data_IF_088903892068
#
_entry.id   IF_088903892068
#
_cell.length_a   1.000
_cell.length_b   1.000
_cell.length_c   1.000
_cell.angle_alpha   90.00
_cell.angle_beta   90.00
_cell.angle_gamma   90.00
#
_symmetry.space_group_name_H-M   'P 1'
#
loop_
_entity.id
_entity.type
_entity.pdbx_description
1 polymer ?
#
# COMPACT_ATOMS: atom_id res chain seq x y z
N UNK A 1 -14.74 -7.16 15.89
CA UNK A 1 -13.92 -5.91 14.78
C UNK A 1 -14.28 -5.05 14.50
N UNK A 2 -15.38 -5.14 13.74
CA UNK A 2 -16.15 -4.08 12.93
C UNK A 2 -16.94 -2.63 14.07
N UNK A 3 -17.35 -3.93 15.11
CA UNK A 3 -18.14 -2.39 15.95
C UNK A 3 -16.84 -1.57 16.50
N UNK A 4 -15.90 -2.54 16.97
CA UNK A 4 -14.61 -1.42 17.39
C UNK A 4 -14.32 -0.03 17.00
N UNK A 5 -14.11 -0.68 15.21
CA UNK A 5 -13.84 0.41 14.31
C UNK A 5 -14.79 1.84 14.55
N UNK A 6 -15.86 0.69 13.80
CA UNK A 6 -17.05 1.79 14.25
C UNK A 6 -17.29 3.20 15.40
N UNK A 7 -16.95 2.44 16.43
CA UNK A 7 -17.07 3.49 17.92
C UNK A 7 -16.10 4.21 17.43
N UNK A 8 -14.52 3.82 17.53
CA UNK A 8 -13.88 4.68 17.39
C UNK A 8 -14.08 5.95 16.39
N UNK A 9 -14.50 5.67 14.97
CA UNK A 9 -14.68 6.57 14.11
C UNK A 9 -15.73 7.71 14.59
N UNK A 10 -16.70 6.64 14.76
CA UNK A 10 -17.76 7.49 15.39
C UNK A 10 -17.45 8.77 16.72
N UNK A 11 -16.60 8.14 17.50
CA UNK A 11 -16.36 8.77 18.84
C UNK A 11 -15.12 10.19 17.91
N UNK A 12 -14.62 9.69 17.43
CA UNK A 12 -13.70 10.67 16.44
C UNK A 12 -14.04 11.85 15.61
N UNK A 13 -15.47 11.42 14.93
CA UNK A 13 -16.40 12.12 14.13
C UNK A 13 -16.90 13.32 15.50
N UNK A 14 -17.78 13.00 16.30
CA UNK A 14 -18.19 13.23 17.05
C UNK A 14 -17.03 14.52 18.32
N UNK A 15 -15.95 14.12 17.99
CA UNK A 15 -15.07 15.25 18.63
C UNK A 15 -13.74 15.79 17.39
N UNK A 16 -13.96 16.02 16.53
CA UNK A 16 -13.51 16.47 15.53
C UNK A 16 -13.19 18.38 15.79
N UNK A 17 -11.80 18.74 15.94
CA UNK A 17 -11.48 19.79 16.09
C UNK A 17 -11.30 20.22 14.93
N UNK A 18 -11.57 19.80 13.82
CA UNK A 18 -11.27 20.40 12.14
C UNK A 18 -9.61 21.13 11.79
N UNK A 19 -8.64 20.39 12.93
CA UNK A 19 -7.45 20.38 12.63
C UNK A 19 -6.29 18.60 12.38
N UNK A 20 -6.83 18.02 13.19
CA UNK A 20 -6.37 16.62 13.34
C UNK A 20 -6.48 15.79 12.50
N UNK A 21 -5.45 15.10 11.88
CA UNK A 21 -5.77 14.19 10.89
C UNK A 21 -5.08 12.71 11.47
N UNK A 22 -6.00 11.70 11.37
CA UNK A 22 -5.60 10.27 11.86
C UNK A 22 -5.48 9.05 11.04
N UNK A 23 -4.59 8.45 11.11
CA UNK A 23 -3.91 8.04 9.79
C UNK A 23 -4.00 6.81 10.56
N UNK A 24 -4.60 5.42 9.44
CA UNK A 24 -4.92 3.85 10.01
C UNK A 24 -4.77 3.17 8.55
N UNK A 25 -3.89 2.19 9.17
CA UNK A 25 -3.46 1.28 8.65
C UNK A 25 -4.64 0.35 8.46
N UNK A 26 -5.08 -0.47 6.83
CA UNK A 26 -6.63 -1.30 7.00
C UNK A 26 -6.46 -2.30 5.84
N UNK A 27 -7.01 -2.78 6.31
CA UNK A 27 -6.84 -4.02 5.47
C UNK A 27 -8.73 -3.86 4.41
N UNK A 28 -8.36 -3.29 3.25
CA UNK A 28 -9.73 -2.82 2.77
C UNK A 28 -10.98 -3.83 2.27
N UNK A 29 -10.05 -4.94 2.44
CA UNK A 29 -11.00 -6.44 1.86
C UNK A 29 -12.11 -6.44 3.04
N UNK A 30 -11.86 -5.75 4.38
CA UNK A 30 -12.78 -6.38 5.58
C UNK A 30 -13.42 -5.07 5.22
N UNK A 31 -13.12 -3.67 5.07
CA UNK A 31 -14.33 -2.79 5.04
C UNK A 31 -15.66 -3.12 4.82
N UNK A 32 -17.04 -3.12 5.35
CA UNK A 32 -18.07 -3.28 5.00
C UNK A 32 -18.56 -2.04 4.57
N UNK A 33 -19.82 -2.30 4.44
CA UNK A 33 -21.00 -1.06 3.61
C UNK A 33 -21.27 0.07 4.80
N UNK A 34 -21.30 -0.45 6.05
CA UNK A 34 -21.88 0.45 7.09
C UNK A 34 -20.46 1.49 7.45
N UNK A 35 -19.46 1.06 7.10
CA UNK A 35 -17.86 1.71 7.43
C UNK A 35 -17.73 2.38 6.77
N UNK A 36 -17.49 1.92 5.43
CA UNK A 36 -17.71 2.72 4.32
C UNK A 36 -18.62 4.38 4.20
N UNK A 37 -19.31 4.17 4.27
CA UNK A 37 -20.68 5.09 4.38
C UNK A 37 -20.62 5.95 5.64
N UNK A 38 -20.14 5.67 7.03
CA UNK A 38 -19.10 6.19 7.96
C UNK A 38 -18.32 6.97 7.41
N UNK A 39 -17.47 6.53 6.65
CA UNK A 39 -16.30 7.12 6.10
C UNK A 39 -16.39 8.06 5.60
N UNK A 40 -17.10 8.22 4.59
CA UNK A 40 -18.27 8.92 3.77
C UNK A 40 -18.36 10.15 4.20
N UNK A 41 -18.93 9.79 5.72
CA UNK A 41 -19.44 11.63 6.29
C UNK A 41 -18.37 12.09 6.51
N UNK A 42 -16.97 11.99 6.93
CA UNK A 42 -16.03 12.39 7.65
C UNK A 42 -15.89 13.91 6.96
N UNK A 43 -15.15 15.13 8.00
CA UNK A 43 -14.76 15.87 7.52
C UNK A 43 -13.08 15.43 6.11
N UNK A 44 -13.15 16.24 4.70
CA UNK A 44 -12.22 15.92 4.28
C UNK A 44 -10.52 16.73 4.79
N UNK A 45 -9.64 15.26 4.46
CA UNK A 45 -8.66 15.30 5.42
C UNK A 45 -8.56 15.26 7.20
N UNK A 46 -9.85 14.41 7.76
CA UNK A 46 -9.62 13.97 9.15
C UNK A 46 -9.21 12.80 9.10
N UNK A 47 -9.18 11.83 7.96
CA UNK A 47 -8.32 10.69 7.90
C UNK A 47 -7.62 10.46 6.70
N UNK A 48 -6.58 9.72 6.87
CA UNK A 48 -6.45 9.00 5.34
C UNK A 48 -6.10 7.25 5.92
N UNK A 49 -5.96 7.09 4.75
CA UNK A 49 -6.17 4.92 5.05
C UNK A 49 -4.99 4.79 4.20
N UNK A 50 -3.85 3.72 4.69
CA UNK A 50 -2.75 3.59 4.18
C UNK A 50 -3.20 1.87 4.26
N UNK A 51 -3.23 1.53 2.80
CA UNK A 51 -4.01 0.35 2.48
C UNK A 51 -2.91 -0.86 2.04
N UNK A 52 -2.17 -1.79 2.40
CA UNK A 52 -0.73 -2.76 2.17
C UNK A 52 -1.54 -3.69 0.99
N UNK A 53 -1.60 -3.19 -0.31
CA UNK A 53 -1.71 -4.16 -0.80
C UNK A 53 -0.65 -5.36 -1.53
N UNK A 54 0.69 -4.86 -1.28
CA UNK A 54 1.85 -5.62 -0.98
C UNK A 54 2.34 -6.41 -2.69
N UNK A 55 1.44 -6.68 -3.12
CA UNK A 55 1.74 -7.70 -4.51
C UNK A 55 0.22 -8.19 -4.88
N UNK A 56 -0.77 -8.44 -6.09
CA UNK A 56 -1.36 -8.49 -6.91
C UNK A 56 -1.95 -10.36 -7.47
N UNK A 57 -0.53 -10.33 -7.01
CA UNK A 57 -0.10 -12.15 -7.66
C UNK A 57 -0.54 -13.11 -6.48
N UNK A 58 -1.54 -13.94 -7.13
CA UNK A 58 -2.15 -15.19 -5.68
C UNK A 58 -0.89 -15.78 -5.36
N UNK A 59 -0.06 -16.44 -6.15
CA UNK A 59 0.98 -16.87 -5.44
C UNK A 59 1.65 -16.39 -4.30
N UNK A 60 2.27 -15.05 -4.64
CA UNK A 60 2.59 -14.05 -4.07
C UNK A 60 2.49 -14.10 -2.42
N UNK A 61 0.19 -13.75 -2.39
CA UNK A 61 -0.14 -13.42 -1.52
C UNK A 61 -0.45 -14.45 -0.72
N UNK A 62 -0.63 -15.66 -0.99
CA UNK A 62 -0.59 -17.08 -0.46
C UNK A 62 0.41 -17.15 0.00
N UNK A 63 2.33 -17.18 -0.60
CA UNK A 63 2.90 -17.72 0.43
C UNK A 63 3.26 -16.46 1.17
N UNK A 64 3.43 -15.35 1.48
CA UNK A 64 2.87 -14.64 2.56
C UNK A 64 2.17 -14.64 3.65
N UNK A 65 1.24 -15.43 3.59
CA UNK A 65 0.55 -15.92 4.41
C UNK A 65 -0.67 -14.94 4.68
N UNK A 66 -0.99 -13.85 3.53
CA UNK A 66 -2.24 -12.82 3.81
C UNK A 66 -3.10 -13.64 2.70
N UNK A 67 -4.23 -13.32 3.05
CA UNK A 67 -5.91 -13.11 2.55
C UNK A 67 -5.94 -12.33 2.29
N UNK A 68 -5.96 -11.78 0.96
CA UNK A 68 -6.51 -10.78 -0.15
C UNK A 68 -7.20 -11.02 -1.18
N UNK A 69 -8.50 -10.44 -1.50
CA UNK A 69 -8.99 -10.37 -2.76
C UNK A 69 -8.47 -9.08 -3.00
N UNK A 70 -8.17 -8.97 -4.77
CA UNK A 70 -7.88 -7.74 -5.39
C UNK A 70 -8.85 -7.19 -5.65
N UNK A 71 -9.78 -7.66 -6.26
CA UNK A 71 -11.15 -7.20 -6.82
C UNK A 71 -11.97 -6.38 -5.92
N UNK A 72 -11.76 -7.26 -5.04
CA UNK A 72 -12.53 -6.40 -3.61
C UNK A 72 -11.88 -5.21 -3.03
N UNK A 73 -10.62 -5.53 -2.63
CA UNK A 73 -10.21 -3.80 -2.52
C UNK A 73 -10.04 -2.92 -3.35
N UNK A 74 -9.73 -3.59 -5.09
CA UNK A 74 -10.46 -2.22 -5.69
C UNK A 74 -11.74 -1.86 -5.85
N UNK A 75 -12.47 -2.53 -5.81
CA UNK A 75 -14.13 -2.06 -5.24
C UNK A 75 -14.26 -1.21 -3.71
N UNK A 76 -13.68 -1.74 -3.09
CA UNK A 76 -13.44 -1.12 -1.56
C UNK A 76 -13.12 0.61 -1.86
N UNK A 77 -11.63 0.73 -2.56
CA UNK A 77 -10.80 1.48 -2.94
C UNK A 77 -11.59 2.63 -3.49
N UNK A 78 -12.53 2.19 -4.57
CA UNK A 78 -13.25 3.29 -5.42
C UNK A 78 -14.49 3.59 -4.61
N UNK A 79 -14.57 3.10 -4.09
CA UNK A 79 -16.36 3.82 -3.40
C UNK A 79 -15.73 4.74 -2.25
N UNK A 80 -14.56 4.60 -1.75
CA UNK A 80 -14.09 5.38 -0.50
C UNK A 80 -13.81 6.55 -1.44
N UNK A 81 -12.86 6.62 -2.69
CA UNK A 81 -12.51 8.07 -3.60
C UNK A 81 -14.26 8.71 -3.74
N UNK A 82 -15.17 7.58 -4.13
CA UNK A 82 -16.20 8.47 -4.64
C UNK A 82 -16.56 9.66 -3.20
N UNK A 83 -16.42 9.78 -2.20
CA UNK A 83 -16.32 10.27 -1.11
C UNK A 83 -15.59 11.83 -1.62
N UNK A 84 -14.35 11.59 -1.87
CA UNK A 84 -13.12 12.84 -1.92
C UNK A 84 -13.14 13.43 -0.78
N UNK A 85 -12.62 12.87 0.38
CA UNK A 85 -12.62 13.11 1.52
C UNK A 85 -11.45 12.60 2.25
N UNK A 86 -11.08 11.62 1.99
CA UNK A 86 -10.39 10.60 2.83
C UNK A 86 -9.02 10.54 1.35
N UNK A 87 -8.02 10.73 2.23
CA UNK A 87 -6.07 10.40 1.39
C UNK A 87 -6.14 8.60 2.13
N UNK A 88 -5.91 8.41 0.30
CA UNK A 88 -5.79 6.69 0.56
C UNK A 88 -4.47 6.64 -0.05
N UNK A 89 -3.46 5.70 0.55
CA UNK A 89 -2.31 4.95 0.19
C UNK A 89 -1.98 3.68 -0.08
N UNK A 90 -1.87 3.36 -1.28
CA UNK A 90 -1.27 2.16 -1.53
C UNK A 90 -0.05 1.18 -1.39
N UNK A 91 0.22 0.47 -1.04
CA UNK A 91 1.75 -0.02 -1.26
C UNK A 91 1.88 -1.20 -1.84
N UNK A 92 3.05 -1.58 -2.40
CA UNK A 92 3.29 -2.64 -2.74
C UNK A 92 4.80 -2.73 -2.35
N UNK A 93 5.40 -3.98 -2.45
CA UNK A 93 6.65 -4.54 -2.00
C UNK A 93 7.29 -5.30 -3.26
N UNK A 94 8.22 -5.03 -3.54
CA UNK A 94 9.23 -5.81 -4.27
C UNK A 94 9.96 -6.77 -3.50
N UNK A 95 10.09 -7.91 -4.16
CA UNK A 95 11.13 -8.53 -3.67
C UNK A 95 10.57 -9.80 -2.77
N UNK A 96 8.97 -9.76 -2.82
CA UNK A 96 8.46 -11.10 -2.50
C UNK A 96 8.52 -12.44 -3.29
N UNK A 97 8.27 -13.35 -2.13
CA UNK A 97 8.04 -14.91 -2.90
C UNK A 97 7.61 -14.37 -4.09
N UNK A 98 7.93 -15.49 -5.48
CA UNK A 98 7.13 -15.82 -6.84
C UNK A 98 6.97 -14.28 -7.36
N UNK A 99 7.30 -13.50 -7.24
CA UNK A 99 7.51 -12.47 -8.15
C UNK A 99 8.54 -11.62 -8.52
N UNK A 100 8.72 -12.06 -10.01
CA UNK A 100 9.40 -11.07 -10.67
C UNK A 100 9.47 -9.93 -11.42
N UNK A 101 9.85 -9.43 -12.06
CA UNK A 101 9.96 -8.01 -12.41
C UNK A 101 8.60 -7.87 -13.72
N UNK A 102 7.70 -9.01 -14.34
CA UNK A 102 7.01 -8.62 -14.96
C UNK A 102 5.73 -8.81 -14.10
N UNK A 103 5.81 -9.88 -13.28
CA UNK A 103 4.46 -9.91 -12.23
C UNK A 103 4.80 -8.69 -11.16
N UNK A 104 5.34 -8.28 -11.28
CA UNK A 104 5.38 -7.10 -9.89
C UNK A 104 5.09 -5.61 -11.41
N UNK A 105 5.50 -5.68 -12.21
CA UNK A 105 5.01 -4.46 -13.01
C UNK A 105 3.33 -4.89 -13.13
N UNK A 106 3.15 -5.70 -13.04
CA UNK A 106 1.51 -6.40 -13.63
C UNK A 106 0.86 -5.58 -12.21
N UNK A 107 1.46 -5.85 -10.71
CA UNK A 107 1.04 -5.29 -9.91
C UNK A 107 1.24 -4.14 -9.69
N UNK A 108 1.97 -3.68 -9.82
CA UNK A 108 2.36 -1.97 -10.22
C UNK A 108 0.94 -1.47 -10.91
N UNK A 109 0.67 -1.56 -12.44
CA UNK A 109 -0.23 -1.35 -13.19
C UNK A 109 -1.86 -1.36 -12.58
N UNK A 110 -1.62 -2.45 -11.81
CA UNK A 110 -3.29 -2.95 -11.12
C UNK A 110 -3.63 -1.41 -10.41
N UNK A 111 -2.72 -1.26 -9.47
CA UNK A 111 -2.68 -0.55 -8.31
C UNK A 111 -2.80 0.92 -8.89
N UNK A 112 -1.55 1.58 -9.69
CA UNK A 112 -1.68 2.71 -10.47
C UNK A 112 -3.01 2.91 -10.80
N UNK A 113 -3.71 1.91 -11.67
CA UNK A 113 -4.84 2.11 -12.81
C UNK A 113 -6.03 2.48 -11.58
N UNK A 114 -6.07 2.16 -10.23
CA UNK A 114 -6.85 2.80 -9.36
C UNK A 114 -6.59 4.06 -8.60
N UNK A 115 -5.64 5.02 -9.54
CA UNK A 115 -5.11 6.36 -9.08
C UNK A 115 -5.44 6.90 -7.45
N UNK A 116 -5.01 6.24 -6.51
CA UNK A 116 -4.74 6.43 -5.33
C UNK A 116 -4.04 7.78 -4.51
N UNK A 117 -4.10 8.85 -3.92
CA UNK A 117 -3.50 9.65 -3.37
C UNK A 117 -2.07 9.81 -3.39
N UNK A 118 -1.97 8.29 -3.36
CA UNK A 118 -0.51 8.10 -2.14
C UNK A 118 -0.05 6.99 -3.32
N UNK A 119 0.92 6.38 -3.46
CA UNK A 119 1.24 4.83 -3.78
C UNK A 119 2.79 4.92 -3.72
N UNK A 120 3.07 4.29 -2.64
CA UNK A 120 4.44 3.83 -2.26
C UNK A 120 4.81 2.49 -2.61
N UNK A 121 6.15 2.49 -3.80
CA UNK A 121 7.08 1.17 -3.51
C UNK A 121 8.37 1.18 -2.67
N UNK A 122 7.44 -0.33 -1.84
CA UNK A 122 8.53 -0.82 -0.75
C UNK A 122 9.54 -1.64 -1.89
N UNK A 123 10.38 -1.81 -0.70
CA UNK A 123 11.28 -3.05 -1.64
C UNK A 123 11.33 -4.11 0.33
N UNK A 124 11.24 -5.13 0.08
CA UNK A 124 11.55 -6.18 1.46
C UNK A 124 12.82 -6.19 2.13
N UNK A 125 12.30 -6.15 3.56
CA UNK A 125 12.91 -5.72 4.59
C UNK A 125 13.32 -7.08 5.45
N UNK A 126 14.10 -7.82 5.30
CA UNK A 126 14.30 -9.12 5.87
C UNK A 126 14.45 -8.75 7.58
N UNK A 127 13.71 -8.75 8.21
CA UNK A 127 13.89 -8.09 9.46
C UNK A 127 13.56 -9.56 10.46
N UNK A 128 15.42 -9.59 11.88
CA UNK A 128 15.52 -10.57 12.48
C UNK A 128 14.54 -10.95 13.12
N UNK A 129 13.72 -12.58 13.26
CA UNK A 129 12.97 -12.91 13.81
C UNK A 129 11.47 -13.10 13.32
N UNK A 130 11.79 -12.42 12.25
CA UNK A 130 10.71 -12.71 10.73
C UNK A 130 10.16 -13.41 10.38
N UNK A 131 9.43 -14.76 10.03
CA UNK A 131 8.68 -16.11 9.42
C UNK A 131 9.77 -15.41 7.98
N UNK A 132 9.74 -14.57 7.17
CA UNK A 132 10.96 -14.38 5.99
C UNK A 132 12.46 -14.02 6.26
N UNK A 133 13.07 -13.85 7.41
CA UNK A 133 14.64 -14.18 7.80
C UNK A 133 15.11 -15.88 7.72
N UNK A 134 13.62 -16.52 8.45
CA UNK A 134 13.56 -18.28 8.19
C UNK A 134 13.97 -18.43 7.12
N UNK A 135 12.93 -17.91 6.50
CA UNK A 135 12.39 -18.75 4.81
C UNK A 135 13.48 -18.10 3.77
N UNK A 136 14.06 -17.04 3.72
CA UNK A 136 14.94 -16.30 3.00
C UNK A 136 16.14 -17.90 2.48
N UNK A 137 16.31 -17.93 3.15
CA UNK A 137 17.78 -19.19 2.18
C UNK A 137 16.63 -20.18 1.18
N UNK A 138 15.70 -20.59 1.45
CA UNK A 138 14.83 -21.44 0.66
C UNK A 138 14.00 -20.27 -0.63
N UNK A 139 13.82 -18.91 -0.57
CA UNK A 139 13.80 -18.14 -1.48
C UNK A 139 15.27 -17.52 -2.15
N UNK A 140 16.32 -18.04 -2.15
CA UNK A 140 17.18 -17.52 -2.75
C UNK A 140 17.51 -15.81 -2.27
N UNK A 141 16.26 -15.26 -0.94
CA UNK A 141 16.81 -14.42 -0.94
C UNK A 141 18.22 -13.70 -0.06
N UNK A 142 18.36 -12.61 -0.78
CA UNK A 142 19.36 -12.24 -0.07
C UNK A 142 19.51 -10.48 0.17
N UNK A 143 19.80 -10.08 1.30
CA UNK A 143 19.34 -8.97 1.73
C UNK A 143 20.74 -8.24 2.51
N UNK A 144 20.18 -6.68 2.24
CA UNK A 144 22.26 -6.39 3.26
C UNK A 144 21.84 -6.66 4.47
N UNK A 145 23.46 -6.76 4.93
CA UNK A 145 23.54 -7.08 6.19
C UNK A 145 23.22 -6.29 7.29
N UNK A 146 23.45 -4.84 6.55
CA UNK A 146 23.02 -3.41 8.02
C UNK A 146 21.42 -3.61 7.60
N UNK A 147 20.98 -2.70 8.30
CA UNK A 147 19.84 -1.91 8.33
C UNK A 147 19.64 -1.26 7.36
N UNK A 148 18.48 -0.78 6.65
CA UNK A 148 17.05 -1.33 6.80
C UNK A 148 16.89 -3.17 6.40
N UNK A 149 17.69 -4.05 6.49
CA UNK A 149 17.84 -5.29 5.30
C UNK A 149 17.39 -5.55 4.43
N UNK A 150 17.02 -4.54 3.45
CA UNK A 150 16.69 -4.45 2.59
C UNK A 150 17.29 -5.98 1.26
N UNK A 151 15.97 -6.38 0.30
CA UNK A 151 16.58 -7.20 -0.17
C UNK A 151 17.45 -6.64 -1.38
N UNK A 152 18.35 -7.61 -1.97
CA UNK A 152 19.38 -7.16 -3.21
C UNK A 152 18.85 -7.87 -4.30
N UNK A 153 18.53 -8.97 -3.72
CA UNK A 153 17.91 -10.36 -5.03
C UNK A 153 17.40 -11.06 -4.40
N UNK A 154 16.25 -12.12 -5.12
CA UNK A 154 15.77 -13.05 -4.93
C UNK A 154 15.91 -14.24 -6.06
N UNK A 155 15.46 -15.48 -5.92
CA UNK A 155 15.54 -16.26 -7.00
C UNK A 155 14.67 -16.18 -8.16
N UNK A 156 13.58 -15.12 -7.56
CA UNK A 156 12.66 -14.63 -9.10
C UNK A 156 13.46 -13.01 -9.34
N UNK A 157 13.90 -12.36 -8.67
CA UNK A 157 13.98 -11.07 -9.08
C UNK A 157 15.10 -10.58 -8.80
N UNK A 158 16.48 -10.72 -9.73
CA UNK A 158 17.36 -10.67 -9.79
C UNK A 158 17.79 -8.95 -9.55
N UNK A 159 19.49 -8.45 -9.08
CA UNK A 159 19.91 -7.38 -8.62
C UNK A 159 19.68 -6.33 -9.16
N UNK A 160 19.60 -6.56 -11.01
CA UNK A 160 19.89 -5.52 -11.74
C UNK A 160 18.44 -5.13 -11.93
N UNK A 161 17.02 -6.17 -12.06
CA UNK A 161 16.01 -5.53 -12.09
C UNK A 161 15.32 -5.31 -10.52
N UNK A 162 15.99 -4.62 -8.93
CA UNK A 162 15.59 -4.44 -8.07
C UNK A 162 16.16 -2.96 -8.58
N UNK A 163 17.75 -2.84 -8.83
CA UNK A 163 17.77 -1.25 -9.33
C UNK A 163 17.01 -0.73 -10.08
N UNK A 164 16.61 -1.66 -11.04
CA UNK A 164 15.42 -0.63 -12.42
C UNK A 164 14.37 0.25 -11.33
N UNK A 165 13.99 -0.89 -10.58
CA UNK A 165 12.87 -0.83 -9.63
C UNK A 165 13.03 0.53 -8.34
N UNK A 166 14.14 0.27 -7.95
CA UNK A 166 14.19 1.61 -7.66
C UNK A 166 14.34 3.20 -8.45
N UNK A 167 14.54 2.90 -9.79
CA UNK A 167 14.97 4.12 -9.98
C UNK A 167 13.19 4.35 -10.58
N UNK A 168 12.05 3.22 -10.39
CA UNK A 168 10.81 3.79 -10.67
C UNK A 168 9.97 3.98 -9.66
N UNK A 169 10.82 4.06 -8.48
CA UNK A 169 10.71 4.11 -7.10
C UNK A 169 10.60 5.76 -6.93
N UNK A 170 11.94 6.01 -7.31
CA UNK A 170 12.15 7.35 -7.61
C UNK A 170 11.53 8.31 -8.06
N UNK A 171 10.79 7.47 -9.86
CA UNK A 171 10.20 8.42 -10.67
C UNK A 171 8.65 8.04 -10.05
N UNK A 172 8.16 7.40 -9.40
CA UNK A 172 6.84 7.10 -8.58
C UNK A 172 6.79 8.32 -7.15
N UNK A 173 7.95 8.79 -6.75
CA UNK A 173 8.00 9.62 -5.73
C UNK A 173 7.97 11.12 -6.35
N UNK A 174 8.88 11.53 -7.28
CA UNK A 174 9.14 12.81 -7.57
C UNK A 174 8.10 13.41 -8.69
N UNK A 175 7.46 12.11 -9.59
CA UNK A 175 6.09 12.81 -9.93
C UNK A 175 5.06 12.46 -10.10
N UNK A 176 4.60 11.84 -9.25
CA UNK A 176 3.19 10.63 -8.77
C UNK A 176 3.23 11.15 -7.41
N UNK A 177 3.39 11.17 -6.20
CA UNK A 177 3.46 11.23 -4.71
C UNK A 177 3.33 12.92 -4.97
N UNK A 178 4.66 13.51 -5.38
CA UNK A 178 5.17 14.81 -5.24
C UNK A 178 3.77 16.01 -5.90
N UNK A 179 3.69 15.36 -6.93
CA UNK A 179 2.50 16.25 -8.29
C UNK A 179 0.93 16.50 -7.03
N UNK A 180 0.84 16.03 -6.51
CA UNK A 180 -0.39 16.49 -5.57
C UNK A 180 0.39 18.07 -4.12
N UNK A 181 1.76 18.09 -4.22
CA UNK A 181 1.92 19.11 -3.50
C UNK A 181 2.41 20.88 -4.24
N UNK A 182 3.06 20.06 -5.53
CA UNK A 182 3.98 21.23 -6.26
C UNK A 182 3.36 21.28 -7.78
N UNK A 183 2.23 20.72 -8.14
CA UNK A 183 1.80 21.55 -9.83
C UNK A 183 1.74 22.38 -9.09
N UNK A 184 2.05 23.73 -10.16
CA UNK A 184 2.18 25.20 -9.83
C UNK A 184 0.70 24.75 -11.01
N UNK A 185 -0.65 25.37 -10.85
CA UNK A 185 -1.93 25.45 -11.13
C UNK A 185 -1.36 25.77 -12.91
N UNK A 186 -2.20 25.26 -13.54
CA UNK A 186 -1.86 25.10 -15.06
C UNK A 186 -2.47 26.63 -15.16
N UNK A 187 -1.61 27.86 -15.22
CA UNK A 187 -1.70 29.18 -15.91
C UNK A 187 -2.52 28.88 -17.12
N UNK A 188 -3.48 29.35 -17.48
CA UNK A 188 -4.46 29.39 -18.39
C UNK A 188 -3.63 30.74 -19.61
#
# INVERSE_FOLDING_TARGET
>A
KHDHAMAIWKYLIAHDNGITNFHFEVAADLLNEEEIALIRTMRPGMIQLEIGVQSTNPDTIREIHRKMDFAQVSEVVTRVQEGHNVHQHLDLIAGLPYEDYDSFEKSFCDVYQLRPQQLQLGFLKVLKGSFMYQAAPEYGCVCQSREPYEVLYTRWLPYDDVLRLKLVEEMVEVYYNCLLYTSPSPRD
#
